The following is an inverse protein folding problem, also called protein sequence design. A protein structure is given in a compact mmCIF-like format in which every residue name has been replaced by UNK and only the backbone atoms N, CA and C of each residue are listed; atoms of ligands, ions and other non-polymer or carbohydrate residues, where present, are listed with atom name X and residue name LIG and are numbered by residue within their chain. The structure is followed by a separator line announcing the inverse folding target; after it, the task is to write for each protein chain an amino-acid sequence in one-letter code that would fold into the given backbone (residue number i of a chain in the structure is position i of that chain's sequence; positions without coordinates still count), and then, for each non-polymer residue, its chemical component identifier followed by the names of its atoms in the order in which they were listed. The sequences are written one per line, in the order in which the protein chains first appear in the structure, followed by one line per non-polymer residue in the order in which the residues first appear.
data_IF_897936302466
#
_entry.id   IF_897936302466
#
_cell.length_a   1.000
_cell.length_b   1.000
_cell.length_c   1.000
_cell.angle_alpha   90.00
_cell.angle_beta   90.00
_cell.angle_gamma   90.00
#
_symmetry.space_group_name_H-M   'P 1'
#
loop_
_entity.id
_entity.type
_entity.pdbx_description
1 polymer ?
#
# COMPACT_ATOMS: atom_id res chain seq x y z
N UNK A 1 4.13 -15.72 -29.29
CA UNK A 1 2.88 -15.24 -29.12
C UNK A 1 2.16 -15.29 -28.35
N UNK A 2 1.97 -14.64 -27.66
CA UNK A 2 0.65 -14.36 -26.77
C UNK A 2 -0.22 -15.23 -26.18
N UNK A 3 -0.02 -15.11 -24.87
CA UNK A 3 -0.41 -16.07 -23.45
C UNK A 3 -2.09 -15.53 -23.98
N UNK A 4 -2.72 -17.12 -23.70
CA UNK A 4 -3.98 -16.79 -23.92
C UNK A 4 -5.13 -16.21 -22.62
N UNK A 5 -5.18 -15.07 -22.91
CA UNK A 5 -5.46 -14.51 -21.79
C UNK A 5 -6.72 -14.57 -20.99
N UNK A 6 -7.13 -16.10 -21.26
CA UNK A 6 -8.28 -16.84 -20.28
C UNK A 6 -7.48 -18.01 -19.54
N UNK A 7 -6.06 -17.69 -19.57
CA UNK A 7 -5.38 -19.21 -19.04
C UNK A 7 -4.19 -18.03 -17.68
N UNK A 8 -3.83 -19.10 -16.86
CA UNK A 8 -3.11 -18.56 -15.95
C UNK A 8 -2.23 -20.10 -15.48
N UNK A 9 -0.47 -19.75 -15.53
CA UNK A 9 0.30 -20.84 -15.43
C UNK A 9 0.14 -20.78 -13.83
N UNK A 10 0.31 -22.06 -13.26
CA UNK A 10 -0.06 -22.81 -11.49
C UNK A 10 1.21 -23.56 -11.45
N UNK A 11 1.22 -23.55 -10.09
CA UNK A 11 1.56 -24.73 -9.46
C UNK A 11 0.99 -25.49 -8.22
N UNK A 12 0.81 -27.11 -8.14
CA UNK A 12 0.44 -27.73 -6.97
C UNK A 12 1.06 -28.67 -6.82
N UNK A 13 1.44 -28.91 -5.90
CA UNK A 13 2.67 -30.47 -5.13
C UNK A 13 3.62 -30.73 -6.24
N UNK A 14 4.01 -29.36 -6.39
CA UNK A 14 5.55 -29.62 -7.32
C UNK A 14 5.30 -29.78 -9.18
N UNK A 15 3.95 -29.80 -9.32
CA UNK A 15 3.54 -29.98 -10.53
C UNK A 15 3.04 -28.43 -11.65
N UNK A 16 3.52 -28.08 -12.43
CA UNK A 16 3.37 -27.27 -13.02
C UNK A 16 2.99 -27.31 -14.09
N UNK A 17 1.49 -26.27 -14.56
CA UNK A 17 0.59 -26.22 -15.61
C UNK A 17 -0.28 -24.95 -15.55
N UNK A 18 -1.29 -24.96 -16.47
CA UNK A 18 -1.89 -23.86 -16.83
C UNK A 18 -3.37 -24.36 -16.28
N UNK A 19 -4.08 -23.12 -15.65
CA UNK A 19 -5.51 -23.47 -15.48
C UNK A 19 -6.33 -21.97 -15.77
N UNK A 20 -7.63 -22.29 -15.96
CA UNK A 20 -8.44 -21.03 -16.86
C UNK A 20 -8.62 -19.93 -15.45
N UNK A 21 -8.57 -18.88 -15.57
CA UNK A 21 -9.13 -18.34 -15.40
C UNK A 21 -10.21 -17.97 -13.80
N UNK A 22 -11.02 -18.30 -14.88
CA UNK A 22 -12.32 -18.14 -14.74
C UNK A 22 -12.74 -19.83 -13.07
N UNK A 23 -11.87 -20.61 -12.89
CA UNK A 23 -11.45 -21.22 -12.29
C UNK A 23 -11.16 -21.49 -10.74
N UNK A 24 -9.64 -20.04 -11.36
CA UNK A 24 -9.13 -19.60 -10.13
C UNK A 24 -9.36 -18.31 -9.71
N UNK A 25 -9.18 -17.55 -8.56
CA UNK A 25 -9.05 -16.61 -8.12
C UNK A 25 -7.67 -16.31 -7.58
N UNK A 26 -6.87 -15.29 -7.87
CA UNK A 26 -5.81 -14.63 -7.71
C UNK A 26 -5.94 -14.25 -5.94
N UNK A 27 -5.25 -14.57 -5.22
CA UNK A 27 -5.47 -13.97 -3.78
C UNK A 27 -4.57 -12.87 -3.90
N UNK A 28 -5.69 -11.55 -3.66
CA UNK A 28 -5.48 -10.32 -3.54
C UNK A 28 -3.44 -9.87 -2.54
N UNK A 29 -3.02 -9.40 -2.98
CA UNK A 29 -1.74 -9.09 -1.80
C UNK A 29 -2.09 -8.50 -0.75
N UNK A 30 -1.44 -9.37 0.44
CA UNK A 30 -1.47 -9.16 1.71
C UNK A 30 -2.37 -7.80 2.41
N UNK A 31 -2.01 -6.61 1.36
CA UNK A 31 -2.65 -5.61 2.02
C UNK A 31 -3.78 -4.85 0.87
N UNK A 32 -3.91 -5.70 -0.45
CA UNK A 32 -5.52 -5.38 -0.76
C UNK A 32 -5.36 -3.74 -1.61
N UNK A 33 -6.66 -3.72 -1.70
CA UNK A 33 -7.67 -2.25 -1.91
C UNK A 33 -7.69 -1.11 0.01
N UNK A 34 -7.05 -2.24 0.61
CA UNK A 34 -7.09 -1.53 2.14
C UNK A 34 -6.60 -0.35 2.28
N UNK A 35 -7.51 0.57 3.02
CA UNK A 35 -7.06 1.92 3.79
C UNK A 35 -6.48 1.56 4.82
N UNK A 36 -5.13 2.06 5.05
CA UNK A 36 -4.58 2.22 6.53
C UNK A 36 -4.68 3.32 7.07
N UNK A 37 -5.08 3.28 8.34
CA UNK A 37 -5.17 4.53 9.35
C UNK A 37 -4.12 4.83 10.28
N UNK A 38 -3.53 5.85 10.36
CA UNK A 38 -2.25 6.28 11.27
C UNK A 38 -2.53 7.25 12.28
N UNK A 39 -2.92 7.18 13.50
CA UNK A 39 -3.66 8.14 14.40
C UNK A 39 -2.26 9.04 14.76
N UNK A 40 -2.63 10.40 14.11
CA UNK A 40 -1.82 11.76 14.07
C UNK A 40 -1.57 11.99 15.85
N UNK A 41 -0.48 11.71 16.79
CA UNK A 41 -0.83 12.02 18.19
C UNK A 41 -0.21 13.73 18.33
N UNK A 42 -0.53 14.46 19.35
CA UNK A 42 -0.53 15.44 19.57
C UNK A 42 -0.11 15.71 20.93
N UNK A 43 1.38 16.12 21.29
CA UNK A 43 1.53 16.88 22.32
C UNK A 43 1.30 17.84 23.48
N UNK A 44 1.52 18.47 24.61
CA UNK A 44 1.09 19.40 25.56
C UNK A 44 2.11 20.46 24.93
N UNK A 45 2.75 20.60 23.59
CA UNK A 45 3.68 21.91 23.49
C UNK A 45 3.19 21.76 21.72
N UNK A 46 2.22 21.41 21.80
CA UNK A 46 1.62 21.40 20.35
C UNK A 46 2.39 20.84 19.14
N UNK A 47 3.43 19.87 19.46
CA UNK A 47 3.51 18.67 18.59
C UNK A 47 3.19 17.70 17.75
N UNK A 48 3.29 17.62 16.70
CA UNK A 48 2.59 16.38 15.94
C UNK A 48 3.58 15.25 15.72
N UNK A 49 3.39 14.16 15.76
CA UNK A 49 3.74 12.81 15.43
C UNK A 49 3.01 11.80 15.21
N UNK A 50 3.69 10.43 14.24
CA UNK A 50 2.57 9.20 14.28
C UNK A 50 3.58 8.04 15.10
N UNK A 51 4.59 8.16 14.93
CA UNK A 51 6.06 7.42 15.23
C UNK A 51 7.44 8.64 16.02
N UNK A 52 8.25 7.89 16.10
CA UNK A 52 9.16 8.67 16.56
C UNK A 52 9.68 10.19 16.46
N UNK A 53 9.10 10.47 15.10
CA UNK A 53 9.62 11.61 14.56
C UNK A 53 8.73 13.10 14.98
N UNK A 54 9.15 14.11 15.18
CA UNK A 54 8.19 15.35 16.35
C UNK A 54 8.32 16.16 15.30
N UNK A 55 7.29 17.31 14.92
CA UNK A 55 7.03 18.15 14.09
C UNK A 55 6.21 19.13 14.57
N UNK A 56 6.60 20.46 14.24
CA UNK A 56 5.45 21.41 14.53
C UNK A 56 3.90 22.09 14.11
N UNK A 57 4.30 21.11 12.69
CA UNK A 57 2.59 21.23 12.13
C UNK A 57 2.45 20.01 11.19
N UNK A 58 1.09 20.24 11.10
CA UNK A 58 0.35 18.95 10.41
C UNK A 58 0.73 18.52 8.64
N UNK A 59 1.40 20.56 8.23
CA UNK A 59 1.95 20.12 6.72
C UNK A 59 3.19 19.57 6.70
N UNK A 60 4.38 20.09 7.88
CA UNK A 60 5.50 19.59 8.01
C UNK A 60 4.90 17.51 8.14
N UNK A 61 4.46 17.27 9.03
CA UNK A 61 4.47 15.77 9.28
C UNK A 61 3.77 15.22 7.84
N UNK A 62 2.72 15.47 7.22
CA UNK A 62 2.33 15.21 5.74
C UNK A 62 3.82 15.08 4.77
N UNK A 63 4.78 16.33 4.51
CA UNK A 63 5.49 16.38 3.59
C UNK A 63 7.00 15.56 3.81
N UNK A 64 6.81 15.40 5.77
CA UNK A 64 8.05 14.54 5.73
C UNK A 64 7.69 12.81 5.31
N UNK A 65 6.64 12.67 5.72
CA UNK A 65 5.70 10.84 4.85
C UNK A 65 5.13 10.87 3.75
N UNK A 66 5.78 12.02 2.96
CA UNK A 66 5.69 12.00 1.37
C UNK A 66 6.78 11.37 0.85
N UNK A 67 7.96 11.71 1.39
CA UNK A 67 9.41 11.42 0.89
C UNK A 67 9.90 9.98 2.18
N UNK A 68 9.28 9.76 2.91
CA UNK A 68 9.43 8.92 3.95
C UNK A 68 8.67 7.64 4.21
N UNK A 69 8.89 6.63 4.43
CA UNK A 69 8.13 6.07 4.30
C UNK A 69 7.36 5.86 5.75
N UNK A 70 5.81 5.56 5.82
CA UNK A 70 4.86 5.66 7.42
C UNK A 70 4.83 4.28 7.98
N UNK A 71 5.26 2.84 6.98
CA UNK A 71 5.19 2.18 7.86
C UNK A 71 6.44 1.48 7.88
N UNK A 72 7.00 0.61 9.22
CA UNK A 72 7.69 0.33 9.72
C UNK A 72 8.71 -0.94 8.46
N UNK A 73 7.65 -1.92 8.42
CA UNK A 73 8.12 -2.84 7.67
C UNK A 73 8.33 -3.28 6.28
N UNK A 74 7.69 -2.04 5.54
CA UNK A 74 7.50 -1.55 4.02
C UNK A 74 7.46 -0.40 3.77
N UNK A 75 7.66 0.02 2.89
CA UNK A 75 7.75 1.61 2.07
C UNK A 75 6.59 2.13 1.51
N UNK A 76 5.90 2.79 2.90
CA UNK A 76 4.09 3.29 2.13
C UNK A 76 4.52 4.55 2.43
N UNK A 77 4.80 5.51 1.71
CA UNK A 77 4.25 6.98 1.29
C UNK A 77 2.87 7.26 1.37
N UNK A 78 2.54 8.47 1.57
CA UNK A 78 1.46 9.21 1.43
C UNK A 78 1.58 9.84 0.04
N UNK A 79 0.73 8.76 -0.89
CA UNK A 79 0.18 9.80 -2.18
C UNK A 79 -0.49 10.95 -2.20
N UNK A 80 -0.35 11.44 -2.71
CA UNK A 80 -1.57 12.63 -2.80
C UNK A 80 -2.80 11.76 -4.10
N UNK A 81 -4.02 12.39 -3.42
CA UNK A 81 -4.72 11.72 -4.52
C UNK A 81 -4.47 12.52 -6.02
N UNK A 82 -4.62 11.44 -6.39
CA UNK A 82 -4.91 11.56 -8.22
C UNK A 82 -5.90 12.70 -8.49
N UNK A 83 -5.11 13.61 -9.05
CA UNK A 83 -6.28 14.95 -9.40
C UNK A 83 -7.13 14.54 -10.41
N UNK A 84 -7.97 13.69 -10.14
CA UNK A 84 -9.27 13.57 -11.14
C UNK A 84 -9.39 14.80 -11.68
N UNK A 85 -8.94 15.15 -12.67
CA UNK A 85 -9.53 16.43 -13.76
C UNK A 85 -10.78 16.13 -13.75
N UNK A 86 -11.33 17.08 -13.57
CA UNK A 86 -12.91 17.41 -13.73
C UNK A 86 -12.52 18.32 -14.47
#
# INVERSE_FOLDING_TARGET
MDEDPNWYTAELSGRKGFVPKNYINVRPHPYGDHVQHFKVLKDRLRRYFIWDEVFTSLNQLVEFYRNNSIAKERTVCLREPERLLA
#
